data_IF_560750292373
#
_entry.id   IF_560750292373
#
_cell.length_a   1.000
_cell.length_b   1.000
_cell.length_c   1.000
_cell.angle_alpha   90.00
_cell.angle_beta   90.00
_cell.angle_gamma   90.00
#
_symmetry.space_group_name_H-M   'P 1'
#
loop_
_entity.id
_entity.type
_entity.pdbx_description
1 polymer ?
#
# COMPACT_ATOMS: atom_id res chain seq x y z
N UNK A 1 -51.38 0.37 -3.09
CA UNK A 1 -52.09 1.06 -4.28
C UNK A 1 -52.23 2.72 -4.26
N UNK A 2 -50.96 2.98 -4.86
CA UNK A 2 -51.16 4.64 -5.01
C UNK A 2 -49.93 4.34 -6.02
N UNK A 3 -49.95 4.52 -7.63
CA UNK A 3 -48.60 4.58 -8.18
C UNK A 3 -48.89 6.34 -9.10
N UNK A 4 -47.62 6.64 -9.64
CA UNK A 4 -47.46 7.30 -10.40
C UNK A 4 -45.97 7.67 -10.92
N UNK A 5 -45.93 6.64 -12.24
CA UNK A 5 -44.98 7.28 -13.04
C UNK A 5 -44.84 8.50 -13.76
N UNK A 6 -43.53 9.34 -13.63
CA UNK A 6 -43.35 10.35 -15.13
C UNK A 6 -41.75 10.33 -15.15
N UNK A 7 -42.10 9.03 -16.68
CA UNK A 7 -40.80 9.44 -17.46
C UNK A 7 -41.06 11.00 -18.06
N UNK A 8 -39.58 11.52 -18.08
CA UNK A 8 -39.62 12.62 -18.73
C UNK A 8 -37.96 12.99 -19.17
N UNK A 9 -37.61 12.00 -20.65
CA UNK A 9 -36.76 12.52 -21.27
C UNK A 9 -36.67 13.64 -21.96
N UNK A 10 -35.91 14.48 -21.89
CA UNK A 10 -35.95 15.60 -22.71
C UNK A 10 -34.44 15.74 -23.27
N UNK A 11 -34.28 15.84 -24.68
CA UNK A 11 -33.48 15.89 -25.71
C UNK A 11 -33.19 17.54 -25.82
N UNK A 12 -31.57 18.05 -25.47
CA UNK A 12 -31.25 19.27 -26.19
C UNK A 12 -29.83 19.41 -26.42
N UNK A 13 -29.75 18.91 -27.50
CA UNK A 13 -29.01 18.23 -28.59
C UNK A 13 -28.48 19.98 -29.45
N UNK A 14 -28.36 21.24 -28.90
CA UNK A 14 -27.91 22.15 -28.99
C UNK A 14 -26.31 22.54 -29.86
N UNK A 15 -26.90 21.93 -31.45
CA UNK A 15 -26.02 22.81 -32.37
C UNK A 15 -25.11 23.69 -32.10
N UNK A 16 -23.85 23.79 -32.25
CA UNK A 16 -22.36 24.94 -32.53
C UNK A 16 -22.53 24.69 -34.00
N UNK A 17 -23.21 25.53 -34.98
CA UNK A 17 -22.63 25.14 -36.50
C UNK A 17 -22.01 26.52 -36.81
N UNK A 18 -20.68 25.61 -37.30
CA UNK A 18 -20.12 26.59 -38.61
C UNK A 18 -19.85 28.18 -38.60
N UNK A 19 -18.66 28.16 -38.50
CA UNK A 19 -18.00 29.23 -39.77
C UNK A 19 -16.54 29.19 -39.52
N UNK A 20 -15.91 29.24 -40.81
CA UNK A 20 -14.16 29.43 -41.44
C UNK A 20 -13.77 28.32 -41.84
N UNK A 21 -13.79 28.50 -43.28
CA UNK A 21 -12.95 27.68 -44.01
C UNK A 21 -12.08 29.05 -44.34
N UNK A 22 -10.86 28.91 -43.86
CA UNK A 22 -10.32 30.47 -44.51
C UNK A 22 -8.49 29.40 -44.74
N UNK A 23 -8.46 28.89 -45.77
CA UNK A 23 -7.80 29.63 -46.69
C UNK A 23 -6.37 29.13 -46.57
N UNK A 24 -5.73 28.12 -47.26
CA UNK A 24 -4.72 27.39 -47.91
C UNK A 24 -3.29 28.95 -48.25
N UNK A 25 -2.96 29.61 -47.39
CA UNK A 25 -1.65 29.97 -47.65
C UNK A 25 -0.43 29.62 -47.27
N UNK A 26 0.16 28.18 -47.53
CA UNK A 26 1.58 27.98 -47.55
C UNK A 26 2.83 28.68 -47.30
N UNK A 27 2.68 29.66 -46.04
CA UNK A 27 4.27 30.18 -45.66
C UNK A 27 5.12 30.06 -45.50
N UNK A 28 6.32 29.88 -46.15
CA UNK A 28 7.63 28.88 -46.15
C UNK A 28 8.14 29.97 -44.78
N UNK A 29 7.99 30.62 -44.03
CA UNK A 29 8.59 31.60 -43.26
C UNK A 29 7.87 30.87 -42.00
N UNK A 30 7.08 29.73 -42.18
CA UNK A 30 6.70 29.24 -40.79
C UNK A 30 7.63 28.02 -40.67
N UNK A 31 8.22 27.35 -41.82
CA UNK A 31 9.08 26.82 -41.62
C UNK A 31 10.27 26.51 -41.24
N UNK A 32 10.69 28.27 -41.69
CA UNK A 32 12.36 28.99 -40.96
C UNK A 32 11.99 29.54 -39.77
N UNK A 33 10.90 29.68 -39.07
CA UNK A 33 10.54 30.02 -37.73
C UNK A 33 11.02 28.67 -36.58
N UNK A 34 10.10 27.81 -37.84
CA UNK A 34 10.13 26.37 -36.69
C UNK A 34 11.51 25.52 -36.71
N UNK A 35 12.59 25.66 -37.71
CA UNK A 35 13.54 25.23 -37.94
C UNK A 35 14.73 26.36 -37.34
N UNK A 36 14.25 27.37 -36.88
CA UNK A 36 14.91 28.39 -36.00
C UNK A 36 14.77 27.82 -34.60
N UNK A 37 13.36 27.99 -34.15
CA UNK A 37 13.25 27.73 -32.81
C UNK A 37 13.41 25.91 -32.65
N UNK A 38 13.58 25.17 -33.55
CA UNK A 38 14.31 23.85 -33.33
C UNK A 38 15.93 23.69 -32.94
N UNK A 39 16.58 24.69 -33.55
CA UNK A 39 17.95 24.75 -33.66
C UNK A 39 18.17 25.69 -32.22
N UNK A 40 17.33 26.37 -31.90
CA UNK A 40 17.56 27.28 -30.69
C UNK A 40 17.22 26.26 -29.14
N UNK A 41 16.58 25.22 -29.52
CA UNK A 41 16.03 24.26 -28.60
C UNK A 41 17.08 23.52 -28.32
N UNK A 42 17.99 22.56 -29.52
CA UNK A 42 19.31 22.27 -29.43
C UNK A 42 20.40 22.45 -28.80
N UNK A 43 20.43 23.92 -28.72
CA UNK A 43 21.07 25.01 -27.88
C UNK A 43 21.29 24.67 -26.59
N UNK A 44 19.74 24.24 -25.99
CA UNK A 44 19.52 24.15 -24.73
C UNK A 44 19.93 22.71 -24.29
N UNK A 45 20.10 21.80 -25.06
CA UNK A 45 20.23 20.60 -24.53
C UNK A 45 21.71 20.53 -24.17
N UNK A 46 21.72 20.48 -22.71
CA UNK A 46 23.30 20.21 -22.38
C UNK A 46 23.69 19.12 -23.24
N UNK A 47 24.75 19.00 -23.46
CA UNK A 47 25.34 17.44 -23.84
C UNK A 47 25.69 17.28 -22.62
N UNK A 48 24.91 16.56 -22.05
CA UNK A 48 25.18 14.97 -20.76
C UNK A 48 25.47 14.16 -21.68
N UNK A 49 26.95 14.25 -22.37
CA UNK A 49 28.37 13.42 -22.16
C UNK A 49 28.80 13.24 -20.64
N UNK A 50 27.90 13.10 -19.78
CA UNK A 50 27.75 12.86 -17.85
C UNK A 50 26.38 12.04 -17.46
N UNK A 51 25.98 11.33 -17.98
CA UNK A 51 25.12 10.24 -17.29
C UNK A 51 25.87 9.46 -16.87
N UNK A 52 26.71 10.32 -15.46
CA UNK A 52 27.34 9.69 -14.70
C UNK A 52 26.88 10.45 -13.44
N UNK A 53 25.90 10.60 -13.28
CA UNK A 53 25.52 10.70 -11.39
C UNK A 53 24.14 9.69 -11.64
N UNK A 54 24.66 8.32 -11.07
CA UNK A 54 23.87 7.45 -10.84
C UNK A 54 23.23 7.71 -9.32
N UNK A 55 22.41 8.10 -9.27
CA UNK A 55 21.31 8.68 -8.41
C UNK A 55 20.77 7.25 -7.69
N UNK A 56 21.61 6.03 -7.62
CA UNK A 56 21.87 4.77 -7.20
C UNK A 56 21.96 4.67 -6.05
N UNK A 57 22.18 6.08 -5.31
CA UNK A 57 22.66 6.17 -3.83
C UNK A 57 21.39 5.78 -3.30
N UNK A 58 20.07 5.44 -2.95
CA UNK A 58 19.59 4.64 -2.67
C UNK A 58 20.07 2.87 -2.06
N UNK A 59 20.78 2.93 -1.17
CA UNK A 59 20.86 2.12 -0.76
C UNK A 59 19.87 1.68 0.05
N UNK A 60 19.10 0.70 -0.45
CA UNK A 60 17.90 0.15 -0.09
C UNK A 60 18.45 -0.98 1.28
N UNK A 61 19.07 0.06 2.34
CA UNK A 61 19.25 -0.60 3.36
C UNK A 61 18.32 -0.71 4.92
N UNK A 62 16.97 -0.54 3.88
CA UNK A 62 16.19 -1.00 4.90
C UNK A 62 15.58 -2.36 5.50
N UNK A 63 16.77 -2.45 6.21
CA UNK A 63 16.75 -3.96 6.84
C UNK A 63 16.15 -3.23 8.77
N UNK A 64 15.17 -2.20 8.16
CA UNK A 64 14.61 -1.57 9.72
C UNK A 64 13.76 -2.91 9.90
N UNK A 65 14.40 -3.38 11.12
CA UNK A 65 13.55 -4.32 11.68
C UNK A 65 12.63 -3.38 12.62
N UNK A 66 10.73 -3.48 12.13
CA UNK A 66 10.44 -2.87 12.73
C UNK A 66 9.84 -2.94 14.09
N UNK A 67 9.46 -2.17 15.02
CA UNK A 67 9.43 -2.62 16.34
C UNK A 67 8.29 -3.73 16.60
N UNK A 68 7.67 -3.89 15.52
CA UNK A 68 6.67 -5.48 15.34
C UNK A 68 7.02 -6.35 15.04
N UNK A 69 7.95 -6.58 14.30
CA UNK A 69 8.98 -7.73 13.49
C UNK A 69 9.41 -9.00 14.36
N UNK A 70 9.76 -8.54 15.77
CA UNK A 70 9.73 -9.16 16.83
C UNK A 70 8.58 -9.76 17.41
N UNK A 71 7.59 -9.28 17.30
CA UNK A 71 6.18 -9.51 17.76
C UNK A 71 5.49 -10.77 17.15
N UNK A 72 5.28 -11.97 17.84
CA UNK A 72 4.86 -13.02 17.43
C UNK A 72 3.09 -13.21 17.23
N UNK A 73 2.45 -12.66 16.36
CA UNK A 73 0.74 -12.69 16.21
C UNK A 73 0.34 -13.04 16.98
N UNK A 74 0.30 -14.99 17.05
CA UNK A 74 -0.22 -15.51 17.95
C UNK A 74 -0.67 -15.69 19.68
N UNK A 75 0.92 -15.28 19.55
CA UNK A 75 1.56 -15.50 21.27
C UNK A 75 0.57 -13.73 21.67
N UNK A 76 0.83 -12.85 20.92
CA UNK A 76 -0.07 -11.42 21.42
C UNK A 76 -1.57 -11.42 21.18
N UNK A 77 -2.05 -12.27 20.65
CA UNK A 77 -3.73 -12.61 20.17
C UNK A 77 -4.22 -13.11 22.06
N UNK A 78 -3.34 -14.52 21.95
CA UNK A 78 -3.56 -15.22 23.57
C UNK A 78 -3.33 -14.51 24.44
N UNK A 79 -1.82 -13.98 24.57
CA UNK A 79 -1.70 -12.70 25.84
C UNK A 79 -2.76 -11.75 25.99
N UNK A 80 -3.11 -11.22 24.71
CA UNK A 80 -4.27 -9.89 24.98
C UNK A 80 -5.84 -10.26 25.43
N UNK A 81 -6.06 -12.17 25.03
CA UNK A 81 -7.37 -12.87 25.32
C UNK A 81 -7.12 -13.07 26.80
N UNK A 82 -6.16 -13.17 27.43
CA UNK A 82 -5.84 -13.62 28.85
C UNK A 82 -5.80 -12.48 30.11
N UNK A 83 -4.92 -11.00 29.44
CA UNK A 83 -4.79 -9.87 30.00
C UNK A 83 -6.39 -9.60 30.07
N UNK A 84 -7.77 -9.56 28.97
CA UNK A 84 -8.46 -9.18 29.21
C UNK A 84 -9.57 -10.25 30.04
N UNK A 85 -9.17 -11.83 30.17
CA UNK A 85 -9.92 -11.98 30.83
C UNK A 85 -9.33 -12.02 32.47
N UNK A 86 -8.27 -11.21 32.68
CA UNK A 86 -7.29 -11.14 34.07
C UNK A 86 -8.00 -9.53 34.34
N UNK A 87 -8.36 -8.95 33.38
CA UNK A 87 -8.76 -7.38 34.11
C UNK A 87 -10.44 -7.59 34.05
N UNK A 88 -10.98 -8.00 33.53
CA UNK A 88 -12.40 -8.04 33.22
C UNK A 88 -13.21 -8.99 33.13
N UNK A 89 -13.53 -9.82 34.12
CA UNK A 89 -13.58 -11.40 33.45
C UNK A 89 -15.05 -11.43 33.37
N UNK A 90 -15.72 -10.49 33.55
CA UNK A 90 -17.12 -10.61 32.97
C UNK A 90 -17.51 -10.09 31.13
N UNK A 91 -16.70 -9.23 30.76
CA UNK A 91 -16.16 -8.84 29.56
C UNK A 91 -15.84 -9.98 28.89
N UNK A 92 -14.77 -10.95 29.13
CA UNK A 92 -14.53 -11.97 28.87
C UNK A 92 -15.54 -12.91 28.65
N UNK A 93 -16.40 -13.54 29.23
CA UNK A 93 -17.34 -14.22 29.33
C UNK A 93 -18.37 -13.98 28.27
N UNK A 94 -18.96 -12.69 28.65
CA UNK A 94 -19.78 -11.72 27.83
C UNK A 94 -19.45 -12.34 26.06
N UNK A 95 -18.27 -11.85 25.74
CA UNK A 95 -17.82 -11.81 24.69
C UNK A 95 -17.83 -13.58 24.17
N UNK A 96 -17.25 -14.14 25.33
CA UNK A 96 -16.93 -15.77 24.48
C UNK A 96 -18.60 -16.23 24.50
N UNK A 97 -19.23 -15.94 25.44
CA UNK A 97 -20.60 -16.53 25.18
C UNK A 97 -21.48 -16.00 23.54
N UNK A 98 -20.89 -14.90 23.16
CA UNK A 98 -21.78 -14.24 21.74
C UNK A 98 -21.16 -15.07 20.22
N UNK A 99 -19.71 -15.86 20.70
CA UNK A 99 -19.00 -16.58 19.80
C UNK A 99 -19.89 -17.92 19.46
N UNK A 100 -20.09 -17.97 18.46
CA UNK A 100 -20.75 -19.01 17.51
C UNK A 100 -19.43 -20.72 17.89
N UNK A 101 -19.50 -21.59 17.80
CA UNK A 101 -18.93 -22.76 18.18
C UNK A 101 -17.48 -22.68 17.26
N UNK A 102 -17.88 -22.42 16.02
CA UNK A 102 -16.51 -22.33 14.74
C UNK A 102 -15.80 -21.28 15.46
N UNK A 103 -15.96 -19.92 15.95
CA UNK A 103 -14.93 -19.11 16.46
C UNK A 103 -14.52 -19.55 17.86
N UNK A 104 -15.27 -20.04 18.74
CA UNK A 104 -14.78 -20.71 20.39
C UNK A 104 -13.60 -21.95 20.23
N UNK A 105 -13.75 -22.70 18.65
CA UNK A 105 -12.97 -23.83 18.52
C UNK A 105 -11.99 -23.12 17.52
N UNK A 106 -12.16 -21.91 17.22
CA UNK A 106 -10.83 -21.31 16.55
C UNK A 106 -10.05 -20.51 17.37
N UNK A 107 -10.57 -19.73 18.38
CA UNK A 107 -9.88 -19.97 19.46
C UNK A 107 -8.86 -20.65 20.37
N UNK A 108 -9.48 -21.54 20.23
CA UNK A 108 -8.79 -22.95 21.08
C UNK A 108 -7.70 -23.34 20.31
N UNK A 109 -8.28 -23.31 19.05
CA UNK A 109 -7.11 -23.71 18.09
C UNK A 109 -6.02 -22.44 17.91
N UNK A 110 -5.90 -21.48 18.14
CA UNK A 110 -5.31 -20.65 18.35
C UNK A 110 -4.25 -20.21 19.72
N UNK A 111 -5.06 -20.58 20.56
CA UNK A 111 -4.26 -21.02 22.22
C UNK A 111 -3.39 -22.17 21.98
N UNK A 112 -3.14 -23.48 21.17
CA UNK A 112 -2.77 -24.59 21.13
C UNK A 112 -1.73 -23.55 20.28
N UNK A 113 -1.84 -23.26 19.09
CA UNK A 113 -0.45 -22.77 18.27
C UNK A 113 0.34 -21.72 18.76
N UNK A 114 -0.79 -21.01 19.40
CA UNK A 114 0.35 -20.08 20.18
C UNK A 114 1.24 -20.56 21.21
N UNK A 115 0.95 -21.86 22.43
CA UNK A 115 1.59 -22.66 23.18
C UNK A 115 3.11 -22.99 22.11
N UNK A 116 2.56 -23.45 20.92
CA UNK A 116 3.44 -24.25 19.70
C UNK A 116 5.36 -23.04 19.28
N UNK A 117 4.31 -21.98 19.49
CA UNK A 117 4.80 -21.08 19.16
C UNK A 117 6.18 -20.43 20.04
N UNK A 118 5.58 -20.26 21.51
CA UNK A 118 6.59 -19.73 22.11
C UNK A 118 7.41 -20.86 22.16
N UNK A 119 6.89 -22.38 22.33
CA UNK A 119 8.20 -23.00 23.10
C UNK A 119 9.74 -23.10 21.26
N UNK A 120 9.66 -22.59 20.14
CA UNK A 120 9.82 -22.31 18.90
C UNK A 120 10.32 -20.65 19.16
N UNK A 121 10.08 -19.96 19.59
CA UNK A 121 10.50 -18.43 19.70
C UNK A 121 11.93 -19.07 21.17
N UNK A 122 11.58 -19.42 22.23
CA UNK A 122 12.26 -19.51 23.34
C UNK A 122 13.85 -20.29 22.94
N UNK A 123 13.51 -21.47 21.84
CA UNK A 123 14.14 -22.39 21.33
C UNK A 123 15.19 -21.47 20.54
N UNK A 124 14.73 -20.55 19.66
CA UNK A 124 15.15 -19.84 18.59
C UNK A 124 16.12 -18.68 19.43
N UNK A 125 15.49 -18.20 20.83
CA UNK A 125 16.26 -17.02 21.71
C UNK A 125 17.86 -17.82 22.53
N UNK A 126 17.59 -19.25 22.54
CA UNK A 126 18.66 -19.87 23.32
C UNK A 126 19.63 -19.97 21.83
N UNK A 127 19.51 -20.12 21.03
CA UNK A 127 20.21 -20.61 19.97
C UNK A 127 20.86 -19.46 20.32
N UNK A 128 20.33 -17.89 18.94
CA UNK A 128 20.99 -16.72 18.89
C UNK A 128 21.76 -16.55 20.23
N UNK A 129 21.44 -16.55 21.41
CA UNK A 129 22.46 -16.61 22.08
C UNK A 129 23.74 -17.06 22.63
N UNK A 130 23.28 -18.20 22.14
CA UNK A 130 24.64 -19.19 22.22
C UNK A 130 25.63 -18.72 20.62
N UNK A 131 25.15 -18.54 19.96
CA UNK A 131 25.75 -18.02 18.46
C UNK A 131 26.57 -16.89 18.94
N UNK A 132 25.62 -15.96 19.78
CA UNK A 132 26.59 -14.70 20.14
C UNK A 132 27.16 -14.47 21.43
N UNK A 133 27.08 -15.71 21.82
CA UNK A 133 28.31 -16.09 23.29
C UNK A 133 30.00 -16.92 22.85
N UNK A 134 29.95 -17.34 21.86
CA UNK A 134 31.09 -18.03 21.10
C UNK A 134 32.35 -16.88 20.67
N UNK A 135 33.15 -16.57 21.48
CA UNK A 135 34.09 -15.59 20.66
C UNK A 135 35.03 -16.26 20.18
N UNK A 136 35.31 -15.66 18.87
CA UNK A 136 36.48 -16.42 17.89
C UNK A 136 38.07 -16.60 19.03
#
# INVERSE_FOLDING_TARGET
>A
MDGFQTDDEDDANASDKEMGVDAEDEDEADNIRLQKLAAQAKAFHPTDDDDSDSDDDFSDDEELLSPIDEVDPFVFFVDTVKALQASDPIRFQNLTQTLDFHFQALANSVAQHAEQRRAEIEKEKMEKASATAAPS
#
